data_IF_869390357375
#
_entry.id   IF_869390357375
#
_cell.length_a   1.000
_cell.length_b   1.000
_cell.length_c   1.000
_cell.angle_alpha   90.00
_cell.angle_beta   90.00
_cell.angle_gamma   90.00
#
_symmetry.space_group_name_H-M   'P 1'
#
loop_
_entity.id
_entity.type
_entity.pdbx_description
1 polymer ?
#
# COMPACT_ATOMS: atom_id res chain seq x y z
N UNK A 1 8.69 36.79 30.69
CA UNK A 1 8.14 35.11 30.48
C UNK A 1 8.56 34.51 29.59
N UNK A 2 9.79 34.08 29.64
CA UNK A 2 10.07 32.74 28.27
C UNK A 2 10.10 31.30 28.96
N UNK A 3 9.00 31.15 28.51
CA UNK A 3 8.71 29.28 28.38
C UNK A 3 9.73 29.00 27.66
N UNK A 4 10.53 28.55 28.42
CA UNK A 4 11.70 27.36 28.56
C UNK A 4 10.62 26.04 27.72
N UNK A 5 10.91 25.36 26.22
CA UNK A 5 10.12 24.26 25.90
C UNK A 5 11.58 23.49 26.33
N UNK A 6 10.97 22.56 27.38
CA UNK A 6 11.55 21.44 28.28
C UNK A 6 11.51 19.95 26.83
N UNK A 7 12.52 19.78 26.09
CA UNK A 7 12.32 18.47 25.37
C UNK A 7 12.40 17.16 26.38
N UNK A 8 11.91 16.47 26.15
CA UNK A 8 11.73 15.22 27.42
C UNK A 8 12.92 14.52 26.92
N UNK A 9 14.20 13.84 27.81
CA UNK A 9 15.43 13.27 27.50
C UNK A 9 14.87 12.16 26.80
N UNK A 10 15.93 11.80 25.80
CA UNK A 10 15.70 10.88 24.61
C UNK A 10 15.48 9.73 25.35
N UNK A 11 14.50 8.54 25.79
CA UNK A 11 14.67 7.71 26.37
C UNK A 11 15.17 6.31 25.01
N UNK A 12 16.12 5.63 24.65
CA UNK A 12 16.16 4.23 24.31
C UNK A 12 14.70 3.55 24.47
N UNK A 13 13.47 3.38 23.60
CA UNK A 13 12.61 2.60 23.40
C UNK A 13 13.09 0.92 23.19
N UNK A 14 13.44 0.65 24.26
CA UNK A 14 13.36 -1.01 23.81
C UNK A 14 12.37 -1.78 23.31
N UNK A 15 12.01 -1.68 22.03
CA UNK A 15 10.79 -1.95 21.72
C UNK A 15 11.09 -3.82 21.50
N UNK A 16 10.97 -4.57 22.61
CA UNK A 16 10.55 -6.23 22.63
C UNK A 16 9.21 -6.89 22.01
N UNK A 17 8.87 -6.38 20.56
CA UNK A 17 7.64 -7.17 20.36
C UNK A 17 8.03 -8.37 19.08
N UNK A 18 7.66 -9.45 18.92
CA UNK A 18 8.15 -10.04 18.30
C UNK A 18 7.23 -9.91 16.97
N UNK A 19 7.21 -9.80 15.43
CA UNK A 19 6.61 -10.18 14.54
C UNK A 19 7.07 -10.65 13.41
N UNK A 20 6.06 -11.18 12.94
CA UNK A 20 6.46 -12.32 11.57
C UNK A 20 5.66 -11.78 10.33
N UNK A 21 6.38 -11.96 9.25
CA UNK A 21 5.55 -11.72 8.03
C UNK A 21 4.90 -13.36 7.39
N UNK A 22 4.01 -13.50 7.63
CA UNK A 22 2.86 -14.25 7.53
C UNK A 22 2.55 -14.89 5.88
N UNK A 23 2.20 -14.41 4.95
CA UNK A 23 2.14 -14.08 3.96
C UNK A 23 2.23 -12.95 2.72
N UNK A 24 2.65 -13.13 1.85
CA UNK A 24 2.51 -12.00 1.10
C UNK A 24 2.02 -12.00 -0.80
N UNK A 25 1.37 -11.23 -1.10
CA UNK A 25 0.99 -11.30 -2.80
C UNK A 25 0.71 -9.80 -3.43
N UNK A 26 1.09 -10.10 -4.76
CA UNK A 26 1.06 -9.03 -5.86
C UNK A 26 0.40 -9.14 -6.74
N UNK A 27 -1.27 -8.56 -6.80
CA UNK A 27 -1.12 -8.15 -8.40
C UNK A 27 -1.30 -7.23 -9.37
N UNK A 28 -0.64 -7.66 -10.40
CA UNK A 28 -0.04 -6.81 -11.57
C UNK A 28 -1.34 -7.26 -12.50
N UNK A 29 -2.16 -5.92 -12.80
CA UNK A 29 -3.39 -5.87 -14.30
C UNK A 29 -2.81 -6.50 -15.79
N UNK A 30 -3.55 -7.07 -16.01
CA UNK A 30 -3.06 -8.05 -17.32
C UNK A 30 -3.05 -6.81 -18.50
N UNK A 31 -3.85 -5.67 -18.45
CA UNK A 31 -3.66 -4.66 -19.51
C UNK A 31 -2.34 -4.10 -20.08
N UNK A 32 -1.86 -4.39 -20.70
CA UNK A 32 -0.27 -3.46 -20.90
C UNK A 32 -0.27 -2.85 -21.70
N UNK A 33 0.32 -1.42 -21.57
CA UNK A 33 0.05 -0.13 -22.74
C UNK A 33 1.52 -0.59 -22.79
N UNK A 34 1.86 -0.14 -23.72
CA UNK A 34 3.33 0.33 -24.52
C UNK A 34 3.46 1.86 -24.77
N UNK A 35 4.22 2.52 -24.46
CA UNK A 35 5.12 4.31 -24.60
C UNK A 35 4.49 4.76 -25.86
N UNK A 36 4.63 3.79 -27.08
CA UNK A 36 3.86 4.40 -27.91
C UNK A 36 2.46 4.78 -28.04
N UNK A 37 1.99 3.80 -28.00
CA UNK A 37 0.20 3.96 -27.52
C UNK A 37 0.31 5.52 -26.57
N UNK A 38 0.77 5.74 -25.63
CA UNK A 38 0.46 6.94 -24.49
C UNK A 38 1.14 7.81 -25.48
N UNK A 39 2.25 8.00 -26.23
CA UNK A 39 2.88 9.11 -27.05
C UNK A 39 1.26 9.52 -27.59
N UNK A 40 1.39 8.52 -28.91
CA UNK A 40 0.17 8.74 -29.86
C UNK A 40 -1.01 9.56 -29.23
N UNK A 41 -1.49 8.76 -28.36
CA UNK A 41 -2.77 9.40 -27.55
C UNK A 41 -2.94 10.61 -26.45
N UNK A 42 -1.33 10.89 -25.55
CA UNK A 42 -1.59 11.99 -24.79
C UNK A 42 -0.30 13.20 -25.36
N UNK A 43 0.50 12.94 -25.51
CA UNK A 43 2.15 13.64 -25.40
C UNK A 43 2.83 13.19 -27.18
N UNK A 44 2.21 13.79 -28.19
CA UNK A 44 2.19 13.10 -29.96
C UNK A 44 3.79 14.31 -29.87
N UNK A 45 4.05 15.08 -28.93
CA UNK A 45 5.74 15.47 -29.07
C UNK A 45 6.56 15.03 -28.17
N UNK A 46 6.48 14.32 -27.33
CA UNK A 46 7.15 13.40 -27.37
C UNK A 46 7.68 11.91 -27.59
N UNK A 47 8.92 11.28 -27.54
CA UNK A 47 9.65 10.24 -28.08
C UNK A 47 10.00 8.97 -27.40
N UNK A 48 9.82 8.01 -27.39
CA UNK A 48 10.10 7.02 -26.96
C UNK A 48 11.31 6.53 -26.23
N UNK A 49 11.99 6.74 -27.49
CA UNK A 49 13.73 6.77 -26.65
C UNK A 49 14.60 7.86 -25.90
N UNK A 50 13.57 8.56 -25.54
CA UNK A 50 13.72 9.60 -24.73
C UNK A 50 13.15 9.05 -23.14
N UNK A 51 12.04 8.65 -23.15
CA UNK A 51 11.40 7.70 -22.03
C UNK A 51 12.45 6.56 -21.75
N UNK A 52 12.66 5.81 -22.29
CA UNK A 52 13.56 4.52 -22.24
C UNK A 52 14.71 4.76 -21.80
N UNK A 53 15.76 6.24 -22.31
CA UNK A 53 16.76 6.50 -22.06
C UNK A 53 16.68 7.24 -20.34
N UNK A 54 15.76 8.24 -20.10
CA UNK A 54 15.68 8.46 -18.55
C UNK A 54 14.63 7.85 -17.59
N UNK A 55 13.61 7.05 -17.76
CA UNK A 55 13.30 6.50 -16.86
C UNK A 55 13.25 4.55 -16.81
N UNK A 56 13.56 4.72 -18.02
CA UNK A 56 13.93 2.76 -17.73
C UNK A 56 12.59 2.28 -18.50
N UNK A 57 11.48 2.96 -18.83
CA UNK A 57 10.15 1.88 -18.51
C UNK A 57 9.94 2.09 -20.02
N UNK A 58 9.58 0.81 -20.39
CA UNK A 58 9.10 0.48 -21.92
C UNK A 58 7.70 0.66 -22.08
N UNK A 59 7.15 -0.59 -21.26
CA UNK A 59 5.95 -0.68 -21.18
C UNK A 59 5.14 -0.39 -19.48
N UNK A 60 3.82 -0.57 -19.25
CA UNK A 60 2.90 -0.01 -17.88
C UNK A 60 2.22 -1.11 -18.18
N UNK A 61 1.81 -1.73 -16.95
CA UNK A 61 0.26 -2.04 -16.64
C UNK A 61 -0.43 -1.25 -15.81
N UNK A 62 -2.00 -1.23 -16.62
CA UNK A 62 -3.03 -0.59 -16.42
C UNK A 62 -4.14 -1.32 -15.94
N UNK A 63 -4.95 -0.88 -15.03
CA UNK A 63 -6.13 -1.39 -15.00
C UNK A 63 -7.37 -0.85 -16.06
N UNK A 64 -8.41 -1.29 -15.98
CA UNK A 64 -9.91 -0.76 -16.78
C UNK A 64 -10.31 0.81 -15.61
N UNK A 65 -11.10 1.39 -16.68
CA UNK A 65 -11.33 3.03 -15.87
C UNK A 65 -12.03 2.70 -14.92
N UNK A 66 -12.41 1.56 -14.61
CA UNK A 66 -13.44 1.73 -13.87
C UNK A 66 -13.25 1.02 -12.66
N UNK A 67 -11.96 0.78 -12.23
CA UNK A 67 -11.48 -0.37 -11.66
C UNK A 67 -10.52 0.70 -10.09
N UNK A 68 -11.53 0.82 -9.00
CA UNK A 68 -10.82 1.56 -8.15
C UNK A 68 -9.34 0.66 -7.31
N UNK A 69 -8.86 1.56 -6.54
CA UNK A 69 -7.24 1.12 -5.95
C UNK A 69 -7.77 0.18 -5.28
N UNK A 70 -9.02 -0.16 -4.41
CA UNK A 70 -9.43 -1.11 -2.74
C UNK A 70 -9.59 -2.17 -4.22
N UNK A 71 -10.32 -2.02 -5.30
CA UNK A 71 -10.40 -3.23 -6.34
C UNK A 71 -8.66 -4.46 -6.47
N UNK A 72 -8.06 -3.36 -6.68
CA UNK A 72 -6.72 -4.02 -7.03
C UNK A 72 -5.99 -4.63 -5.90
N UNK A 73 -6.30 -3.60 -4.71
CA UNK A 73 -5.88 -3.77 -3.09
C UNK A 73 -6.48 -5.20 -2.72
N UNK A 74 -7.64 -5.59 -3.17
CA UNK A 74 -8.76 -6.69 -2.57
C UNK A 74 -8.08 -8.29 -3.20
N UNK A 75 -7.69 -7.80 -4.45
CA UNK A 75 -6.72 -8.95 -5.06
C UNK A 75 -6.03 -9.33 -4.58
N UNK A 76 -4.70 -9.19 -4.33
CA UNK A 76 -3.82 -9.41 -3.63
C UNK A 76 -4.26 -9.51 -2.15
N UNK A 77 -4.89 -8.94 -1.58
CA UNK A 77 -4.75 -9.68 -0.44
C UNK A 77 -5.96 -10.32 -0.01
N UNK A 78 -7.12 -11.11 -0.98
CA UNK A 78 -7.59 -12.51 -1.13
C UNK A 78 -6.31 -13.54 -1.07
N UNK A 79 -5.27 -13.36 -2.16
CA UNK A 79 -4.45 -14.44 -2.16
C UNK A 79 -3.46 -14.28 -1.25
N UNK A 80 -2.84 -13.18 -0.31
CA UNK A 80 -2.49 -13.53 1.15
C UNK A 80 -3.18 -14.45 1.95
N UNK A 81 -4.60 -14.37 2.21
CA UNK A 81 -5.74 -14.52 2.78
C UNK A 81 -5.70 -16.10 2.91
N UNK A 82 -5.61 -16.49 1.41
CA UNK A 82 -5.99 -17.68 0.80
C UNK A 82 -4.73 -18.03 1.14
N UNK A 83 -3.34 -18.08 0.98
CA UNK A 83 -1.84 -18.57 1.21
C UNK A 83 -1.74 -19.10 2.27
N UNK A 84 -2.29 -18.15 3.23
CA UNK A 84 -1.97 -18.84 4.85
C UNK A 84 -3.42 -19.25 5.45
N UNK A 85 -4.01 -19.25 4.81
CA UNK A 85 -5.75 -20.07 5.38
C UNK A 85 -6.62 -19.30 6.49
N UNK A 86 -6.40 -17.91 6.48
CA UNK A 86 -7.55 -16.93 7.08
C UNK A 86 -8.46 -16.49 6.72
N UNK A 87 -9.55 -16.33 7.51
CA UNK A 87 -10.45 -15.43 7.38
C UNK A 87 -10.38 -14.33 7.19
N UNK A 88 -11.44 -13.31 6.23
CA UNK A 88 -10.99 -11.94 6.90
C UNK A 88 -11.37 -11.21 7.96
N UNK A 89 -12.43 -12.12 8.65
CA UNK A 89 -12.80 -11.76 9.87
C UNK A 89 -11.76 -11.55 11.10
N UNK A 90 -10.92 -12.66 10.97
CA UNK A 90 -9.75 -12.67 12.21
C UNK A 90 -8.79 -11.35 11.73
N UNK A 91 -8.89 -10.79 10.82
CA UNK A 91 -8.10 -9.62 10.71
C UNK A 91 -8.75 -8.72 11.62
N UNK A 92 -7.31 -8.14 12.75
CA UNK A 92 -7.30 -7.01 13.50
C UNK A 92 -7.10 -5.80 12.96
N UNK A 93 -6.29 -5.30 12.36
CA UNK A 93 -5.78 -4.47 11.28
C UNK A 93 -5.98 -4.64 9.94
N UNK A 94 -6.11 -3.81 8.68
CA UNK A 94 -5.65 -3.61 7.66
C UNK A 94 -5.22 -2.30 7.52
N UNK A 95 -3.69 -2.08 6.85
CA UNK A 95 -3.11 -1.03 6.82
C UNK A 95 -2.88 -1.00 5.05
N UNK A 96 -3.43 0.35 4.87
CA UNK A 96 -2.90 0.00 2.93
C UNK A 96 -2.20 1.64 3.00
N UNK A 97 -1.39 1.71 2.70
CA UNK A 97 -0.33 2.77 1.70
C UNK A 97 -0.04 2.95 0.17
N UNK A 98 -0.81 3.93 0.03
CA UNK A 98 -1.13 4.81 -0.71
C UNK A 98 -1.10 6.13 -1.29
N UNK A 99 -0.34 6.70 -2.42
CA UNK A 99 -0.11 8.01 -2.43
C UNK A 99 -1.65 8.94 -3.30
N UNK A 100 -2.29 8.33 -3.63
CA UNK A 100 -4.28 8.85 -3.76
C UNK A 100 -5.06 7.68 -3.73
N UNK A 101 -5.76 7.79 -2.91
CA UNK A 101 -7.08 6.69 -2.60
C UNK A 101 -7.80 6.97 -3.08
N UNK A 102 -8.30 6.12 -3.42
CA UNK A 102 -10.36 6.22 -4.03
C UNK A 102 -11.19 7.51 -3.83
N UNK A 103 -11.25 7.71 -2.44
CA UNK A 103 -11.78 8.93 -1.79
C UNK A 103 -11.10 9.62 -1.03
N UNK A 104 -11.25 10.69 -1.10
CA UNK A 104 -11.00 11.49 1.00
C UNK A 104 -11.88 10.60 1.85
N UNK A 105 -12.83 10.62 2.09
CA UNK A 105 -13.78 9.83 3.30
C UNK A 105 -14.80 8.95 2.48
N UNK A 106 -15.56 8.19 2.54
CA UNK A 106 -14.40 6.66 3.50
C UNK A 106 -13.42 6.44 3.02
N UNK A 107 -12.59 5.94 3.29
CA UNK A 107 -10.60 5.72 3.64
C UNK A 107 -10.57 4.71 2.89
N UNK A 108 -9.45 4.50 1.79
CA UNK A 108 -9.31 3.13 1.02
C UNK A 108 -9.52 1.97 1.53
N UNK A 109 -8.74 2.02 2.74
CA UNK A 109 -8.62 0.99 4.00
C UNK A 109 -10.11 0.29 4.25
N UNK A 110 -11.56 1.10 4.85
CA UNK A 110 -12.54 0.39 4.84
C UNK A 110 -13.39 0.21 3.36
N UNK A 111 -12.79 0.59 2.01
CA UNK A 111 -13.47 -0.06 1.20
C UNK A 111 -12.79 -1.24 1.37
N UNK A 112 -11.72 -1.36 1.80
CA UNK A 112 -10.63 -2.99 0.87
C UNK A 112 -11.49 -3.85 2.23
N UNK A 113 -11.67 -3.53 2.98
CA UNK A 113 -12.49 -4.33 4.13
C UNK A 113 -13.75 -4.98 3.86
N UNK A 114 -14.32 -3.88 3.41
CA UNK A 114 -16.12 -3.82 2.50
C UNK A 114 -16.22 -5.47 1.30
N UNK A 115 -15.00 -5.19 0.79
CA UNK A 115 -14.42 -5.85 -0.61
C UNK A 115 -14.26 -7.19 -0.32
N UNK A 116 -13.42 -7.54 0.96
CA UNK A 116 -13.21 -8.54 1.72
C UNK A 116 -13.93 -9.66 2.33
N UNK A 117 -15.13 -8.97 2.33
CA UNK A 117 -16.52 -9.00 2.98
C UNK A 117 -16.46 -9.62 4.38
N UNK A 118 -15.63 -8.84 4.83
CA UNK A 118 -15.93 -8.84 6.79
C UNK A 118 -16.52 -8.20 7.45
N UNK A 119 -17.32 -8.89 8.01
CA UNK A 119 -18.41 -8.72 8.87
C UNK A 119 -17.75 -7.99 10.31
N UNK A 120 -16.78 -8.23 10.82
CA UNK A 120 -15.91 -7.96 11.86
C UNK A 120 -15.43 -6.45 11.67
N UNK A 121 -15.53 -5.15 12.33
CA UNK A 121 -15.08 -4.47 12.57
C UNK A 121 -13.41 -4.50 12.96
N UNK A 122 -12.96 -4.36 11.69
CA UNK A 122 -11.02 -4.06 12.08
C UNK A 122 -11.13 -2.59 11.94
N UNK A 123 -9.54 -2.56 12.56
CA UNK A 123 -9.67 -0.76 12.88
C UNK A 123 -9.06 -0.56 10.88
N UNK A 124 -9.25 0.12 9.90
CA UNK A 124 -8.81 0.75 8.78
C UNK A 124 -7.42 2.12 9.00
N UNK A 125 -6.56 1.47 8.78
CA UNK A 125 -5.49 2.89 8.44
C UNK A 125 -5.04 3.13 7.36
N UNK A 126 -4.92 4.54 6.40
CA UNK A 126 -4.62 4.62 5.47
C UNK A 126 -3.64 5.61 5.46
N UNK A 127 -2.54 5.16 4.84
CA UNK A 127 -0.74 6.55 5.26
C UNK A 127 -1.19 6.64 3.78
N UNK A 128 -0.90 8.04 3.92
CA UNK A 128 -0.49 8.71 2.46
C UNK A 128 0.87 9.18 2.65
N UNK A 129 2.00 8.70 1.55
CA UNK A 129 2.98 9.12 1.67
C UNK A 129 4.07 8.84 0.68
N UNK A 130 4.99 9.97 0.03
CA UNK A 130 5.89 9.00 -0.74
C UNK A 130 6.81 7.80 -0.10
N UNK A 131 6.99 6.79 -1.54
CA UNK A 131 7.27 5.47 -1.46
C UNK A 131 8.56 5.65 -0.27
N UNK A 132 9.44 6.21 0.00
CA UNK A 132 10.67 6.02 0.40
C UNK A 132 11.08 6.32 1.91
N UNK A 133 10.88 7.73 2.74
CA UNK A 133 11.28 8.22 3.30
C UNK A 133 10.32 7.95 5.13
N UNK A 134 9.36 8.29 4.77
CA UNK A 134 7.77 7.27 5.75
C UNK A 134 7.75 6.48 6.31
N UNK A 135 8.08 5.65 4.69
CA UNK A 135 7.91 4.15 5.03
C UNK A 135 8.84 3.80 6.11
N UNK A 136 10.25 3.73 5.53
CA UNK A 136 11.30 3.15 6.85
C UNK A 136 11.09 3.67 7.75
N UNK A 137 10.64 5.01 8.26
CA UNK A 137 10.80 5.47 9.89
C UNK A 137 9.49 4.58 10.10
N UNK A 138 7.91 4.63 9.28
CA UNK A 138 6.91 3.81 10.41
C UNK A 138 7.42 2.44 10.57
N UNK A 139 8.51 1.87 9.52
CA UNK A 139 9.07 0.54 9.77
C UNK A 139 9.71 0.01 11.12
N UNK A 140 10.60 1.18 11.22
CA UNK A 140 11.51 0.91 12.75
C UNK A 140 10.35 1.76 14.05
N UNK A 141 9.11 1.55 13.60
CA UNK A 141 8.54 1.85 14.96
C UNK A 141 7.70 0.49 14.57
N UNK A 142 7.47 -0.20 13.61
CA UNK A 142 6.60 -1.00 13.32
C UNK A 142 7.34 -2.31 12.55
N UNK A 143 7.85 -2.94 13.08
CA UNK A 143 9.42 -4.02 12.12
C UNK A 143 8.89 -4.86 11.16
N UNK A 144 8.73 -4.11 9.65
CA UNK A 144 8.40 -4.50 8.72
C UNK A 144 9.82 -4.36 7.31
N UNK A 145 9.62 -5.32 6.60
CA UNK A 145 10.31 -4.86 5.31
C UNK A 145 9.37 -5.14 3.57
N UNK A 146 9.77 -4.01 2.75
CA UNK A 146 9.80 -3.88 1.65
C UNK A 146 9.53 -4.55 0.54
N UNK A 147 8.85 -4.27 -0.96
CA UNK A 147 8.14 -3.50 -1.51
C UNK A 147 7.19 -3.84 -2.53
N UNK A 148 6.19 -3.02 -3.38
CA UNK A 148 5.77 -3.20 -4.23
C UNK A 148 4.08 -3.69 -4.12
N UNK A 149 2.89 -2.52 -3.57
CA UNK A 149 1.36 -2.69 -3.34
C UNK A 149 1.36 -3.53 -2.09
N UNK A 150 1.44 -3.58 -1.50
CA UNK A 150 1.10 -4.78 -0.38
C UNK A 150 0.28 -3.95 0.82
N UNK A 151 -0.58 -4.87 1.10
CA UNK A 151 -1.27 -4.44 2.11
C UNK A 151 -0.77 -5.37 3.42
N UNK A 152 -0.77 -4.89 4.23
CA UNK A 152 -0.29 -5.33 5.58
C UNK A 152 -1.54 -6.04 6.58
N UNK A 153 -1.65 -7.12 6.71
CA UNK A 153 -2.90 -8.28 7.21
C UNK A 153 -1.93 -8.41 8.47
N UNK A 154 -2.60 -7.63 10.14
CA UNK A 154 -1.57 -8.34 11.07
C UNK A 154 -3.15 -8.98 11.85
N UNK A 155 -2.69 -10.11 11.99
CA UNK A 155 -3.39 -11.19 12.86
C UNK A 155 -2.17 -11.03 14.05
N UNK A 156 -2.87 -10.41 15.23
CA UNK A 156 -2.64 -10.71 16.45
C UNK A 156 -2.94 -11.96 17.34
N UNK A 157 -2.08 -12.78 17.75
CA UNK A 157 -2.50 -14.08 18.49
C UNK A 157 -2.13 -12.98 19.84
N UNK A 158 -3.22 -13.51 20.63
CA UNK A 158 -2.79 -13.15 22.13
C UNK A 158 -2.24 -13.94 23.25
#
# INVERSE_FOLDING_TARGET
>A
MTELFYFPKRKKKTIRRFCKILSTDSYVPDRVIDNEEIIKKYHPFFRNEVIIKTIGVERRHVEEKDADDSDVLAKSAKGCLEKYGILPDELSRVIVNKFVGDNFLPMTASRLQGKLGSKTLCTPLTLMGVLRLLFIHWMRHQDLLIPVTNIFLFHQEA
#
